data_IF_339761438720
#
_entry.id   IF_339761438720
#
_cell.length_a   1.000
_cell.length_b   1.000
_cell.length_c   1.000
_cell.angle_alpha   90.00
_cell.angle_beta   90.00
_cell.angle_gamma   90.00
#
_symmetry.space_group_name_H-M   'P 1'
#
loop_
_entity.id
_entity.type
_entity.pdbx_description
1 polymer ?
#
# COMPACT_ATOMS: atom_id res chain seq x y z
N UNK A 1 -8.92 -8.55 -1.28
CA UNK A 1 -8.05 -9.29 -2.33
C UNK A 1 -7.93 -8.63 -3.46
N UNK A 2 -6.12 -8.44 -4.16
CA UNK A 2 -5.70 -7.61 -5.29
C UNK A 2 -6.56 -7.78 -6.70
N UNK A 3 -6.53 -7.09 -7.01
CA UNK A 3 -7.36 -6.94 -9.11
C UNK A 3 -6.49 -7.03 -9.83
N UNK A 4 -5.15 -8.47 -9.62
CA UNK A 4 -4.48 -8.46 -10.84
C UNK A 4 -5.09 -9.60 -11.70
N UNK A 5 -5.03 -9.45 -12.97
CA UNK A 5 -5.93 -10.13 -14.18
C UNK A 5 -6.01 -11.98 -13.89
N UNK A 6 -4.37 -12.17 -13.61
CA UNK A 6 -4.18 -13.60 -13.54
C UNK A 6 -4.81 -14.36 -12.35
N UNK A 7 -4.62 -13.37 -11.29
CA UNK A 7 -5.06 -13.82 -9.86
C UNK A 7 -7.12 -14.40 -10.20
N UNK A 8 -7.27 -13.45 -10.51
CA UNK A 8 -9.38 -13.81 -11.51
C UNK A 8 -9.29 -14.28 -11.94
N UNK A 9 -8.35 -14.96 -13.62
CA UNK A 9 -8.54 -16.03 -14.12
C UNK A 9 -8.41 -17.46 -14.15
N UNK A 10 -8.82 -18.12 -13.76
CA UNK A 10 -8.74 -19.42 -13.04
C UNK A 10 -7.54 -20.57 -14.17
N UNK A 11 -7.90 -20.00 -15.31
CA UNK A 11 -6.99 -20.78 -16.31
C UNK A 11 -5.06 -20.01 -16.03
N UNK A 12 -5.01 -18.71 -15.55
CA UNK A 12 -3.54 -18.52 -15.77
C UNK A 12 -2.42 -19.03 -14.51
N UNK A 13 -1.57 -18.97 -14.77
CA UNK A 13 -0.66 -19.36 -13.33
C UNK A 13 -0.25 -18.30 -12.43
N UNK A 14 -0.76 -18.70 -11.24
CA UNK A 14 -0.81 -17.74 -10.13
C UNK A 14 -0.53 -18.39 -8.90
N UNK A 15 0.87 -17.94 -8.09
CA UNK A 15 1.01 -18.66 -7.09
C UNK A 15 0.17 -18.34 -5.80
N UNK A 16 -0.58 -16.96 -6.12
CA UNK A 16 -1.39 -16.53 -4.95
C UNK A 16 -2.35 -17.34 -4.88
N UNK A 17 -2.88 -17.58 -5.90
CA UNK A 17 -4.36 -18.57 -5.92
C UNK A 17 -3.83 -20.30 -5.55
N UNK A 18 -2.81 -20.84 -6.29
CA UNK A 18 -2.24 -21.87 -5.76
C UNK A 18 -1.02 -21.76 -6.47
N UNK A 19 -0.37 -22.55 -4.76
CA UNK A 19 1.33 -22.10 -4.84
C UNK A 19 2.39 -23.06 -5.66
N UNK A 20 3.23 -22.31 -6.01
CA UNK A 20 4.08 -23.32 -6.88
C UNK A 20 3.70 -23.42 -8.45
N UNK A 21 2.72 -22.61 -8.56
CA UNK A 21 2.11 -22.77 -9.81
C UNK A 21 2.98 -21.38 -11.29
N UNK A 22 3.82 -20.95 -10.18
CA UNK A 22 4.04 -19.50 -11.06
C UNK A 22 3.34 -18.54 -11.08
N UNK A 23 3.75 -16.95 -11.84
CA UNK A 23 3.27 -15.92 -11.23
C UNK A 23 3.00 -15.24 -13.07
N UNK A 24 2.24 -15.55 -13.40
CA UNK A 24 1.88 -15.30 -14.76
C UNK A 24 1.73 -13.13 -15.17
N UNK A 25 2.13 -12.66 -13.94
CA UNK A 25 2.26 -11.31 -14.05
C UNK A 25 3.94 -11.10 -14.41
N UNK A 26 4.43 -11.65 -14.05
CA UNK A 26 5.92 -11.58 -14.45
C UNK A 26 6.36 -11.90 -15.74
N UNK A 27 6.93 -11.38 -16.65
CA UNK A 27 6.71 -11.33 -18.06
C UNK A 27 5.72 -11.01 -18.76
N UNK A 28 4.18 -10.61 -17.92
CA UNK A 28 3.09 -10.58 -18.56
C UNK A 28 2.58 -9.07 -18.69
N UNK A 29 1.24 -8.66 -18.87
CA UNK A 29 1.27 -7.64 -18.29
C UNK A 29 1.04 -7.15 -16.72
N UNK A 30 1.55 -5.95 -16.50
CA UNK A 30 1.80 -5.93 -15.23
C UNK A 30 1.96 -4.09 -14.96
N UNK A 31 1.42 -3.35 -15.44
CA UNK A 31 0.75 -2.34 -15.60
C UNK A 31 0.38 -1.68 -14.16
N UNK A 32 -1.04 -2.07 -13.92
CA UNK A 32 -1.10 -1.93 -12.36
C UNK A 32 -0.50 -2.19 -11.22
N UNK A 33 0.61 -3.36 -11.39
CA UNK A 33 1.45 -4.13 -10.31
C UNK A 33 1.84 -3.32 -9.77
N UNK A 34 2.70 -4.02 -8.70
CA UNK A 34 3.40 -3.44 -7.55
C UNK A 34 4.50 -3.19 -8.10
N UNK A 35 5.72 -2.06 -7.65
CA UNK A 35 6.73 -2.02 -8.25
C UNK A 35 7.89 -2.29 -6.69
N UNK A 36 7.23 -1.70 -5.26
CA UNK A 36 8.00 -1.92 -4.81
C UNK A 36 7.69 -3.12 -3.37
N UNK A 37 8.42 -3.77 -2.49
CA UNK A 37 7.83 -5.00 -1.58
C UNK A 37 7.41 -6.10 -2.42
N UNK A 38 7.99 -6.40 -3.60
CA UNK A 38 7.55 -7.13 -4.58
C UNK A 38 8.45 -8.76 -4.15
N UNK A 39 8.14 -9.58 -4.97
CA UNK A 39 8.92 -11.47 -4.62
C UNK A 39 9.04 -11.58 -6.10
N UNK A 40 9.71 -12.93 -6.03
CA UNK A 40 9.31 -13.76 -7.60
C UNK A 40 8.40 -14.72 -7.41
N UNK A 41 7.62 -14.61 -6.48
CA UNK A 41 7.20 -15.23 -6.08
C UNK A 41 5.30 -14.66 -6.60
N UNK A 42 5.45 -13.49 -6.45
CA UNK A 42 3.84 -12.41 -6.73
C UNK A 42 4.95 -10.89 -7.07
N UNK A 43 3.91 -10.11 -8.09
CA UNK A 43 4.25 -8.47 -7.52
C UNK A 43 2.87 -7.76 -7.51
N UNK A 44 1.39 -8.61 -6.75
CA UNK A 44 0.16 -7.74 -6.70
C UNK A 44 0.50 -6.60 -5.86
N UNK A 45 -0.92 -5.83 -6.04
CA UNK A 45 -0.96 -4.54 -4.98
C UNK A 45 -2.37 -4.95 -4.14
N UNK A 46 -1.59 -4.16 -2.99
CA UNK A 46 -2.94 -4.04 -2.10
C UNK A 46 -3.82 -3.35 -2.80
N UNK A 47 -5.47 -3.27 -3.29
CA UNK A 47 -6.06 -2.43 -3.21
C UNK A 47 -6.95 -1.43 -3.15
N UNK A 48 -7.15 -1.46 -1.38
CA UNK A 48 -7.59 -0.26 -0.51
C UNK A 48 -7.33 0.66 -0.36
N UNK A 49 -8.03 1.91 -0.68
CA UNK A 49 -7.52 2.91 -0.56
C UNK A 49 -7.46 3.32 1.15
N UNK A 50 -9.05 2.41 1.59
CA UNK A 50 -9.18 2.95 3.23
C UNK A 50 -8.12 2.23 3.75
N UNK A 51 -7.29 1.14 2.87
CA UNK A 51 -5.71 0.48 4.32
C UNK A 51 -4.90 2.04 4.02
N UNK A 52 -4.96 2.45 3.29
CA UNK A 52 -4.20 3.37 3.10
C UNK A 52 -4.13 4.46 4.39
N UNK A 53 -4.87 4.63 4.00
CA UNK A 53 -5.66 5.90 5.05
C UNK A 53 -5.44 5.43 6.11
N UNK A 54 -5.89 3.89 6.57
CA UNK A 54 -5.62 3.37 8.09
C UNK A 54 -4.17 3.61 8.50
N UNK A 55 -2.98 3.52 7.51
CA UNK A 55 -1.46 3.12 7.64
C UNK A 55 -1.10 4.77 7.81
N UNK A 56 -1.61 5.60 7.48
CA UNK A 56 -1.10 6.89 7.69
C UNK A 56 -1.68 7.49 9.64
N UNK A 57 -2.81 6.76 9.44
CA UNK A 57 -3.26 7.38 10.80
C UNK A 57 -2.87 6.00 12.42
N UNK A 58 -2.03 5.28 12.07
CA UNK A 58 -1.51 4.22 12.52
C UNK A 58 -2.56 3.41 13.53
N UNK A 59 -3.37 3.24 12.78
CA UNK A 59 -4.74 2.39 12.91
C UNK A 59 -4.44 1.22 13.74
N UNK A 60 -4.92 0.88 14.80
CA UNK A 60 -5.37 -0.52 15.37
C UNK A 60 -6.14 -1.40 15.11
N UNK A 61 -6.18 -2.72 14.57
CA UNK A 61 -7.02 -4.00 14.39
C UNK A 61 -7.08 -4.55 15.36
N UNK A 62 -8.52 -4.78 15.92
CA UNK A 62 -9.09 -5.63 16.99
C UNK A 62 -9.34 -6.87 16.48
N UNK A 63 -8.93 -8.25 17.18
CA UNK A 63 -9.04 -9.43 16.57
C UNK A 63 -10.07 -10.45 18.12
N UNK A 64 -10.57 -11.31 17.47
CA UNK A 64 -11.12 -12.32 18.47
C UNK A 64 -11.07 -13.39 17.75
N UNK A 65 -9.79 -14.45 18.67
CA UNK A 65 -9.90 -15.74 18.11
C UNK A 65 -10.67 -16.82 18.41
N UNK A 66 -10.58 -17.82 18.13
CA UNK A 66 -11.36 -19.34 18.38
C UNK A 66 -11.63 -19.62 19.89
N UNK A 67 -10.55 -19.09 20.22
CA UNK A 67 -10.38 -19.74 21.87
C UNK A 67 -11.16 -18.53 22.80
N UNK A 68 -11.39 -17.40 22.24
CA UNK A 68 -12.13 -16.57 22.78
C UNK A 68 -11.09 -15.28 23.49
N UNK A 69 -9.48 -15.42 23.26
CA UNK A 69 -8.75 -14.81 23.31
C UNK A 69 -8.84 -13.40 22.37
N UNK A 70 -8.60 -12.18 23.06
CA UNK A 70 -8.64 -11.06 21.97
C UNK A 70 -7.19 -10.47 22.29
N UNK A 71 -6.87 -10.02 20.56
CA UNK A 71 -5.55 -9.08 20.18
C UNK A 71 -5.93 -8.33 19.67
N UNK A 72 -4.98 -7.18 19.69
CA UNK A 72 -4.87 -5.82 18.40
C UNK A 72 -3.32 -5.85 17.77
N UNK A 73 -3.52 -5.90 16.61
CA UNK A 73 -2.49 -5.98 15.70
C UNK A 73 -2.31 -4.35 14.98
N UNK A 74 -1.51 -3.79 15.17
CA UNK A 74 -1.30 -2.53 14.65
C UNK A 74 -1.06 -3.11 12.99
N UNK A 75 -1.86 -1.69 12.12
CA UNK A 75 -2.00 -2.01 10.27
C UNK A 75 -0.82 -1.82 9.68
N UNK A 76 0.41 -1.39 10.50
CA UNK A 76 1.66 -1.95 9.83
C UNK A 76 2.39 -2.98 9.39
N UNK A 77 1.41 -4.22 10.96
CA UNK A 77 2.29 -5.18 10.67
C UNK A 77 0.72 -6.02 10.13
N UNK A 78 -0.17 -5.52 9.68
CA UNK A 78 -1.85 -6.61 9.57
C UNK A 78 -1.49 -6.73 8.46
N UNK A 79 -0.80 -6.56 7.31
CA UNK A 79 -0.80 -7.35 5.32
C UNK A 79 0.36 -7.74 5.73
N UNK A 80 0.70 -9.13 5.25
CA UNK A 80 1.88 -9.63 4.61
C UNK A 80 2.35 -9.05 3.27
N UNK A 81 4.10 -9.25 3.57
CA UNK A 81 4.89 -8.89 1.84
C UNK A 81 4.39 -10.52 1.35
N UNK A 82 4.36 -10.74 0.20
CA UNK A 82 4.17 -11.81 -0.82
C UNK A 82 5.26 -12.74 -0.29
N UNK A 83 6.67 -12.61 -0.04
CA UNK A 83 7.75 -13.46 0.12
C UNK A 83 7.59 -14.39 -1.05
N UNK A 84 8.11 -16.07 -0.65
CA UNK A 84 7.36 -17.16 -0.99
C UNK A 84 6.38 -17.58 -0.64
N UNK A 85 5.48 -17.09 0.08
CA UNK A 85 3.98 -17.47 0.33
C UNK A 85 3.07 -16.52 0.10
N UNK A 86 2.65 -16.12 -1.18
CA UNK A 86 1.49 -15.03 -1.62
C UNK A 86 0.47 -15.40 -1.28
N UNK A 87 -0.20 -16.52 -1.00
CA UNK A 87 -0.87 -16.94 -0.71
C UNK A 87 -1.33 -16.75 0.56
N UNK A 88 -0.39 -16.11 1.52
CA UNK A 88 -0.40 -16.04 2.82
C UNK A 88 -0.42 -14.06 2.79
N UNK A 89 -1.62 -13.63 2.99
CA UNK A 89 -1.75 -12.00 2.89
C UNK A 89 -1.83 -11.07 4.26
N UNK A 90 -2.34 -11.92 5.24
CA UNK A 90 -2.68 -10.89 6.79
C UNK A 90 -2.31 -12.36 8.04
N UNK A 91 -1.70 -10.88 8.80
CA UNK A 91 -1.46 -12.06 10.19
C UNK A 91 -2.44 -12.73 11.26
N UNK A 92 -3.80 -12.46 10.35
CA UNK A 92 -5.27 -13.76 11.13
C UNK A 92 -4.75 -15.14 11.29
N UNK A 93 -5.01 -15.50 12.04
CA UNK A 93 -5.09 -17.22 12.11
C UNK A 93 -6.23 -17.42 11.60
N UNK A 94 -6.23 -18.71 11.26
CA UNK A 94 -7.76 -19.61 10.99
C UNK A 94 -8.98 -19.20 11.79
N UNK A 95 -9.88 -18.79 11.26
CA UNK A 95 -10.99 -18.55 12.59
C UNK A 95 -11.44 -17.25 13.50
N UNK A 96 -9.76 -16.49 13.28
CA UNK A 96 -9.58 -15.21 13.97
C UNK A 96 -10.59 -14.24 13.00
N UNK A 97 -11.08 -13.28 13.52
CA UNK A 97 -12.68 -12.14 13.65
C UNK A 97 -12.44 -11.02 13.78
N UNK A 98 -12.04 -10.20 13.04
CA UNK A 98 -11.59 -8.54 13.25
C UNK A 98 -13.09 -8.10 13.63
N UNK A 99 -12.70 -7.83 14.69
CA UNK A 99 -14.31 -7.04 15.79
C UNK A 99 -14.35 -6.24 15.34
N UNK A 100 -13.10 -5.01 15.57
CA UNK A 100 -12.79 -3.57 15.26
C UNK A 100 -11.75 -3.01 14.75
N UNK A 101 -11.92 -1.64 14.20
CA UNK A 101 -10.52 -0.97 13.83
C UNK A 101 -10.42 0.45 14.51
N UNK A 102 -9.22 0.47 15.69
CA UNK A 102 -9.19 1.89 16.93
C UNK A 102 -8.18 2.83 15.88
N UNK A 103 -8.29 3.69 16.09
CA UNK A 103 -7.49 5.16 15.90
C UNK A 103 -6.87 5.40 17.08
N UNK A 104 -5.87 6.27 17.22
CA UNK A 104 -5.23 6.57 18.15
C UNK A 104 -6.16 8.13 18.02
N UNK A 105 -5.63 9.08 19.13
CA UNK A 105 -6.16 10.64 19.09
C UNK A 105 -5.71 11.44 17.84
N UNK A 106 -7.01 12.11 17.67
CA UNK A 106 -6.32 13.08 16.39
C UNK A 106 -5.34 13.81 16.58
N UNK A 107 -4.49 13.67 15.22
CA UNK A 107 -3.18 14.46 15.10
C UNK A 107 -3.52 15.78 14.93
N UNK A 108 -4.64 16.07 14.19
CA UNK A 108 -4.64 17.80 13.59
C UNK A 108 -3.94 17.86 12.43
N UNK A 109 -3.60 18.75 12.08
CA UNK A 109 -3.03 19.26 10.96
C UNK A 109 -3.90 19.33 9.46
N UNK A 110 -3.07 19.21 8.23
CA UNK A 110 -4.19 19.00 6.91
C UNK A 110 -3.82 17.91 6.31
N UNK A 111 -5.49 17.13 6.03
CA UNK A 111 -5.30 15.95 5.79
C UNK A 111 -6.31 15.75 3.95
N UNK A 112 -5.19 14.92 3.32
CA UNK A 112 -5.35 14.57 1.83
C UNK A 112 -4.88 13.57 1.76
N UNK A 113 -6.11 12.90 0.60
CA UNK A 113 -5.78 11.91 -0.18
C UNK A 113 -6.48 12.09 -1.78
N UNK A 114 -4.71 11.92 -2.26
CA UNK A 114 -4.86 12.20 -3.72
C UNK A 114 -4.45 11.10 -4.49
N UNK A 115 -5.80 10.47 -5.28
CA UNK A 115 -5.81 9.20 -6.03
C UNK A 115 -6.00 9.64 -7.96
N UNK A 116 -4.70 8.80 -8.16
CA UNK A 116 -4.44 8.90 -9.72
C UNK A 116 -4.71 8.15 -10.43
N UNK A 117 -5.89 7.86 -11.04
CA UNK A 117 -6.64 6.82 -12.24
C UNK A 117 -6.61 7.72 -13.49
N UNK A 118 -6.56 5.99 -14.69
CA UNK A 118 -6.96 6.27 -15.78
C UNK A 118 -8.13 7.35 -15.97
N UNK A 119 -9.00 6.83 -15.48
CA UNK A 119 -10.62 7.54 -15.33
C UNK A 119 -11.06 8.17 -14.36
N UNK A 120 -12.27 9.38 -14.49
CA UNK A 120 -12.39 10.14 -13.55
C UNK A 120 -12.75 9.52 -12.29
N UNK A 121 -13.91 8.56 -12.17
CA UNK A 121 -14.41 7.42 -11.13
C UNK A 121 -14.59 6.45 -11.14
N UNK A 122 -14.93 5.36 -10.39
CA UNK A 122 -14.84 4.05 -10.39
C UNK A 122 -13.79 2.93 -11.28
N UNK A 123 -12.65 3.45 -10.39
CA UNK A 123 -11.61 2.62 -10.76
C UNK A 123 -10.50 2.62 -9.67
N UNK A 124 -9.52 1.56 -9.37
CA UNK A 124 -8.63 1.38 -8.42
C UNK A 124 -7.37 2.86 -9.03
N UNK A 125 -6.50 2.68 -7.80
CA UNK A 125 -5.82 3.82 -8.03
C UNK A 125 -4.40 2.91 -8.75
N UNK A 126 -3.80 3.65 -9.63
CA UNK A 126 -2.42 3.53 -10.20
C UNK A 126 -1.18 4.07 -9.15
N UNK A 127 -1.38 5.21 -8.50
CA UNK A 127 -1.23 5.89 -7.22
C UNK A 127 -2.10 6.68 -6.45
N UNK A 128 -1.64 6.19 -4.87
CA UNK A 128 -2.59 7.14 -4.20
C UNK A 128 -1.65 8.08 -3.41
N UNK A 129 -1.57 9.21 -2.53
CA UNK A 129 -0.93 9.71 -1.64
C UNK A 129 -2.11 9.79 -0.51
N UNK A 130 -1.96 9.15 0.75
CA UNK A 130 -2.49 9.68 1.95
C UNK A 130 -1.32 10.23 2.45
N UNK A 131 -1.92 11.59 2.82
CA UNK A 131 -1.38 12.61 3.97
C UNK A 131 -1.66 13.43 5.10
N UNK A 132 -0.78 13.65 5.98
CA UNK A 132 -1.38 14.09 7.12
C UNK A 132 -0.31 15.30 7.01
N UNK A 133 -0.42 16.86 7.30
CA UNK A 133 0.50 17.06 7.26
C UNK A 133 0.80 18.82 7.69
N UNK A 134 1.75 19.00 9.06
CA UNK A 134 1.85 19.95 9.91
C UNK A 134 2.28 21.17 9.16
N UNK A 135 2.10 22.29 10.19
CA UNK A 135 2.13 23.70 9.66
C UNK A 135 3.72 23.99 9.88
N UNK A 136 4.37 23.29 10.28
CA UNK A 136 6.26 22.99 10.18
C UNK A 136 6.43 22.49 8.71
N UNK A 137 5.74 22.10 7.85
CA UNK A 137 6.04 21.12 6.90
C UNK A 137 6.13 19.55 7.04
N UNK A 138 6.28 19.56 8.04
CA UNK A 138 6.50 17.97 8.68
C UNK A 138 5.16 17.18 8.58
N UNK A 139 5.17 15.69 8.69
CA UNK A 139 3.85 14.66 8.63
C UNK A 139 3.97 13.54 8.10
N UNK A 140 3.06 12.99 7.91
CA UNK A 140 2.74 11.63 7.77
C UNK A 140 2.51 11.32 6.02
N UNK A 141 3.13 10.39 5.28
CA UNK A 141 2.48 9.98 4.50
C UNK A 141 2.33 8.45 4.27
N UNK A 142 1.38 7.74 3.66
CA UNK A 142 1.33 6.29 3.17
C UNK A 142 0.67 6.48 1.70
N UNK A 143 1.31 5.73 0.31
CA UNK A 143 0.95 5.44 -0.68
C UNK A 143 0.39 4.43 -1.10
N UNK A 144 -0.51 4.31 -1.97
CA UNK A 144 -1.44 3.25 -2.33
C UNK A 144 -1.26 2.62 -3.67
N UNK A 145 -1.62 1.74 -4.53
CA UNK A 145 -0.98 1.23 -5.29
C UNK A 145 -0.32 0.88 -5.93
N UNK A 146 1.30 0.87 -4.96
CA UNK A 146 2.57 0.46 -5.29
C UNK A 146 3.33 -0.98 -4.54
N UNK A 147 2.27 -1.09 -3.64
CA UNK A 147 3.33 -2.68 -3.08
C UNK A 147 1.58 -3.52 -2.98
N UNK A 148 2.15 -4.74 -2.51
CA UNK A 148 1.47 -5.68 -1.70
C UNK A 148 0.40 -5.05 -0.29
N UNK A 149 0.74 -4.27 0.25
CA UNK A 149 0.40 -3.25 1.13
C UNK A 149 0.56 -1.93 1.33
N UNK A 150 -0.70 -1.14 1.92
CA UNK A 150 0.03 0.56 2.54
C UNK A 150 1.13 0.78 2.67
N UNK A 151 2.04 1.55 1.45
CA UNK A 151 3.34 1.61 2.03
C UNK A 151 3.91 2.79 2.56
N UNK A 152 4.42 2.47 3.52
CA UNK A 152 4.71 3.77 4.51
C UNK A 152 6.23 3.62 5.33
N UNK A 153 7.26 4.77 5.15
CA UNK A 153 8.14 4.23 6.18
C UNK A 153 8.88 5.28 6.91
N UNK A 154 8.58 5.50 8.49
CA UNK A 154 8.73 6.84 9.57
C UNK A 154 9.86 7.34 9.08
N UNK A 155 10.79 6.59 8.46
CA UNK A 155 12.64 7.25 8.04
C UNK A 155 12.14 8.51 7.07
N UNK A 156 11.07 8.15 5.68
CA UNK A 156 10.64 9.00 4.69
C UNK A 156 9.67 10.03 5.13
N UNK A 157 8.92 9.68 6.37
CA UNK A 157 7.76 10.74 6.72
C UNK A 157 8.81 12.13 7.29
N UNK A 158 9.92 11.63 7.82
CA UNK A 158 11.14 12.45 8.56
C UNK A 158 11.69 13.48 7.57
N UNK A 159 11.93 13.23 5.98
CA UNK A 159 12.35 13.50 4.74
C UNK A 159 11.42 14.58 4.07
N UNK A 160 9.90 14.73 4.86
CA UNK A 160 9.11 15.78 4.11
C UNK A 160 9.52 17.21 3.93
N UNK A 161 10.20 17.78 4.60
CA UNK A 161 10.81 19.13 4.76
C UNK A 161 11.92 19.11 4.11
N UNK A 162 12.20 18.06 3.67
CA UNK A 162 13.23 18.07 2.18
C UNK A 162 12.52 18.19 0.83
N UNK A 163 11.21 17.59 0.65
CA UNK A 163 10.32 17.84 -0.19
C UNK A 163 10.04 16.36 -0.85
N UNK A 164 9.09 16.41 -2.21
CA UNK A 164 8.67 15.13 -2.45
C UNK A 164 9.66 14.62 -2.83
N UNK A 165 10.55 14.53 -3.56
CA UNK A 165 11.71 14.04 -4.16
C UNK A 165 12.68 13.49 -2.76
N UNK A 166 13.19 14.10 -1.82
CA UNK A 166 14.05 12.99 -0.78
C UNK A 166 13.21 11.87 -0.27
N UNK A 167 11.43 12.34 -0.03
CA UNK A 167 10.79 11.43 0.67
C UNK A 167 10.42 9.92 -0.53
N UNK A 168 10.28 10.35 -1.93
CA UNK A 168 10.11 9.27 -2.87
C UNK A 168 11.41 8.51 -3.13
N UNK A 169 12.55 8.90 -2.87
CA UNK A 169 14.26 8.31 -3.06
C UNK A 169 14.53 7.57 -1.84
N UNK A 170 13.58 8.14 -1.28
CA UNK A 170 13.58 7.01 0.68
C UNK A 170 12.62 6.02 0.26
N UNK A 171 11.37 6.08 -0.32
CA UNK A 171 10.66 4.96 -0.79
C UNK A 171 10.20 3.90 -1.40
N UNK A 172 11.56 4.62 -2.44
CA UNK A 172 11.73 3.36 -3.14
C UNK A 172 12.95 3.01 -4.16
N UNK A 173 13.99 3.19 -2.23
CA UNK A 173 15.29 2.77 -2.90
C UNK A 173 15.28 1.63 -2.83
N UNK A 174 14.44 0.52 -3.13
CA UNK A 174 14.45 -1.06 -3.06
C UNK A 174 13.38 -1.26 -4.28
N UNK A 175 13.06 -0.21 -5.16
CA UNK A 175 12.12 -0.33 -5.55
C UNK A 175 12.30 -1.47 -6.78
N UNK A 176 11.36 -2.26 -7.55
CA UNK A 176 11.88 -3.29 -8.62
C UNK A 176 10.45 -2.95 -9.61
N UNK A 177 10.26 -2.33 -10.40
CA UNK A 177 9.44 -2.00 -11.33
C UNK A 177 9.81 -3.14 -12.30
N UNK A 178 8.46 -3.41 -13.15
CA UNK A 178 8.63 -3.90 -14.31
C UNK A 178 8.50 -2.75 -15.47
N UNK A 179 9.14 -3.26 -16.38
CA UNK A 179 8.63 -2.14 -17.72
C UNK A 179 7.73 -1.51 -17.87
N UNK A 180 6.16 -1.74 -17.47
CA UNK A 180 4.83 -1.74 -18.21
C UNK A 180 4.53 -0.72 -16.78
N UNK A 181 5.37 -0.94 -15.69
CA UNK A 181 4.82 -0.43 -14.01
C UNK A 181 5.87 0.78 -13.99
N UNK A 182 6.56 0.84 -14.49
CA UNK A 182 8.35 1.85 -14.35
C UNK A 182 7.73 3.17 -14.14
N UNK A 183 6.69 3.36 -14.75
CA UNK A 183 5.95 5.23 -14.57
C UNK A 183 5.25 5.68 -13.47
N UNK A 184 4.69 4.58 -12.28
CA UNK A 184 4.19 4.47 -11.26
C UNK A 184 5.61 5.48 -10.32
N UNK A 185 7.16 5.08 -10.38
CA UNK A 185 7.98 5.87 -9.66
C UNK A 185 8.06 7.48 -9.64
N UNK A 186 8.07 7.81 -11.05
CA UNK A 186 7.50 9.82 -10.96
C UNK A 186 6.53 9.73 -10.90
N UNK A 187 5.39 8.89 -10.93
CA UNK A 187 3.79 9.89 -10.61
C UNK A 187 3.81 9.31 -9.31
N UNK A 188 4.26 8.76 -8.39
CA UNK A 188 4.38 8.84 -6.64
C UNK A 188 5.24 10.33 -6.58
N UNK A 189 6.79 10.48 -7.13
CA UNK A 189 7.25 11.86 -6.72
C UNK A 189 6.03 12.75 -7.25
N UNK A 190 5.59 13.37 -8.38
CA UNK A 190 4.71 13.95 -9.04
C UNK A 190 3.37 14.52 -7.76
N UNK A 191 3.08 13.21 -7.79
CA UNK A 191 1.37 13.31 -7.19
C UNK A 191 1.66 13.91 -5.84
N UNK A 192 3.31 13.32 -4.94
CA UNK A 192 3.51 13.84 -3.40
C UNK A 192 3.57 15.36 -3.42
N UNK A 193 4.25 15.79 -4.86
CA UNK A 193 4.52 17.10 -4.64
C UNK A 193 3.51 18.28 -5.21
N UNK A 194 2.51 17.45 -5.62
CA UNK A 194 1.05 18.33 -5.63
C UNK A 194 0.38 18.02 -4.56
N UNK A 195 0.47 16.94 -3.69
CA UNK A 195 -0.18 17.23 -2.42
C UNK A 195 0.60 18.07 -1.51
N UNK A 196 1.94 18.02 -1.59
CA UNK A 196 2.68 19.39 -0.78
C UNK A 196 2.22 20.48 -0.83
N UNK A 197 2.51 20.99 -2.43
CA UNK A 197 1.78 22.00 -2.69
C UNK A 197 0.51 22.63 -2.51
N UNK A 198 -0.41 21.82 -2.50
CA UNK A 198 -1.79 22.18 -1.84
C UNK A 198 -1.86 22.30 -0.22
N UNK A 199 -1.10 21.69 0.07
CA UNK A 199 -0.78 21.76 2.23
C UNK A 199 -0.71 23.56 2.15
N UNK A 200 -0.10 24.02 1.63
CA UNK A 200 1.25 24.99 1.61
C UNK A 200 -0.74 26.28 1.22
N UNK A 201 -1.48 26.34 0.73
CA UNK A 201 -2.49 26.73 -0.17
C UNK A 201 -3.56 26.95 1.42
#
# INVERSE_FOLDING_TARGET
RTRCPYFYDTHQACNKRQPGSGCAAIGGFSKQLAVVGVSDACIATHPSDMAVAMRVLDAQVETLRPDGSKRVIPIADFHKLPGNTPHIETELQRGELITAVTLPAPIGGTHIYRKVRDRASYAFALVSVAAVLQKDGKGRVAIGGVAHKPWRMESADALLPRGSKAVADALFADAKPTEHNAYKLPLVERTLAATLAQART
#
